data_IF_982710173040
#
_entry.id   IF_982710173040
#
_cell.length_a   1.000
_cell.length_b   1.000
_cell.length_c   1.000
_cell.angle_alpha   90.00
_cell.angle_beta   90.00
_cell.angle_gamma   90.00
#
_symmetry.space_group_name_H-M   'P 1'
#
loop_
_entity.id
_entity.type
_entity.pdbx_description
1 polymer ?
#
# COMPACT_ATOMS: atom_id res chain seq x y z
N UNK A 1 14.52 6.67 15.77
CA UNK A 1 13.93 7.39 13.53
C UNK A 1 13.00 6.30 13.92
N UNK A 2 11.36 7.06 12.90
CA UNK A 2 10.79 6.34 12.96
C UNK A 2 10.75 5.16 12.20
N UNK A 3 9.70 4.38 11.88
CA UNK A 3 9.94 2.50 10.64
C UNK A 3 10.08 3.04 9.48
N UNK A 4 8.87 3.93 9.12
CA UNK A 4 9.18 4.58 7.93
C UNK A 4 10.64 5.15 7.58
N UNK A 5 11.38 5.36 8.16
CA UNK A 5 12.53 6.52 7.92
C UNK A 5 13.30 5.54 8.30
N UNK A 6 13.49 4.76 9.23
CA UNK A 6 14.56 2.99 9.17
C UNK A 6 14.91 3.04 8.27
N UNK A 7 13.35 2.28 7.10
CA UNK A 7 12.74 1.39 6.00
C UNK A 7 13.26 1.92 5.15
N UNK A 8 13.21 3.44 4.58
CA UNK A 8 13.93 4.25 3.15
C UNK A 8 15.56 4.53 3.47
N UNK A 9 16.06 4.17 4.66
CA UNK A 9 17.15 4.31 5.21
C UNK A 9 18.52 2.84 4.66
N UNK A 10 17.47 2.03 5.02
CA UNK A 10 18.21 0.30 4.89
C UNK A 10 18.00 0.39 3.35
N UNK A 11 16.82 0.67 2.61
CA UNK A 11 16.16 0.77 0.99
C UNK A 11 17.37 1.11 0.45
N UNK A 12 18.15 2.30 0.86
CA UNK A 12 19.07 3.38 0.57
C UNK A 12 20.33 2.66 0.13
N UNK A 13 20.46 2.25 1.28
CA UNK A 13 21.78 1.21 1.59
C UNK A 13 21.39 -0.32 0.76
N UNK A 14 20.86 -0.62 -0.01
CA UNK A 14 20.69 -2.04 -0.32
C UNK A 14 20.38 -1.33 -1.77
N UNK A 15 20.16 -0.50 -1.97
CA UNK A 15 19.75 0.01 -3.60
C UNK A 15 21.06 1.22 -4.23
N UNK A 16 21.76 1.74 -3.42
CA UNK A 16 22.27 3.06 -3.50
C UNK A 16 21.17 4.52 -3.51
N UNK A 17 21.88 5.64 -3.08
CA UNK A 17 20.90 6.95 -2.53
C UNK A 17 19.96 7.15 -3.56
N UNK A 18 20.94 7.20 -4.82
CA UNK A 18 20.18 7.98 -5.94
C UNK A 18 19.14 6.89 -7.02
N UNK A 19 18.95 5.82 -5.92
CA UNK A 19 18.20 5.09 -6.90
C UNK A 19 16.78 4.97 -5.93
N UNK A 20 16.52 5.95 -5.24
CA UNK A 20 15.42 6.01 -4.15
C UNK A 20 15.19 7.34 -4.33
N UNK A 21 13.61 7.79 -4.50
CA UNK A 21 13.12 8.79 -4.52
C UNK A 21 12.41 8.87 -3.58
N UNK A 22 12.79 9.33 -2.06
CA UNK A 22 11.59 9.32 -0.89
C UNK A 22 10.58 10.17 -1.30
N UNK A 23 9.41 9.92 -0.30
CA UNK A 23 8.08 10.81 0.20
C UNK A 23 8.65 12.50 0.30
N UNK A 24 7.73 13.24 -0.69
CA UNK A 24 7.77 14.54 -0.80
C UNK A 24 8.29 15.15 -2.36
N UNK A 25 8.89 15.96 -2.04
CA UNK A 25 9.94 17.04 -3.63
C UNK A 25 10.00 15.71 -4.41
N UNK A 26 11.03 14.41 -4.35
CA UNK A 26 11.25 14.26 -5.13
C UNK A 26 10.38 13.17 -6.03
N UNK A 27 9.95 12.31 -5.32
CA UNK A 27 8.23 11.84 -5.82
C UNK A 27 7.27 12.87 -6.84
N UNK A 28 7.16 14.05 -6.08
CA UNK A 28 6.06 14.75 -6.87
C UNK A 28 6.82 15.36 -8.14
N UNK A 29 7.69 15.89 -8.30
CA UNK A 29 9.18 16.01 -9.27
C UNK A 29 9.08 15.35 -10.40
N UNK A 30 9.07 13.82 -10.08
CA UNK A 30 9.20 12.59 -10.93
C UNK A 30 7.82 12.56 -11.45
N UNK A 31 6.91 12.76 -11.12
CA UNK A 31 5.11 12.72 -11.52
C UNK A 31 4.98 13.37 -12.50
N UNK A 32 6.00 14.97 -11.99
CA UNK A 32 4.89 15.99 -12.97
C UNK A 32 6.11 15.98 -14.05
N UNK A 33 7.54 15.52 -14.37
CA UNK A 33 8.20 15.24 -15.13
C UNK A 33 7.43 14.92 -16.15
N UNK A 34 6.75 14.02 -15.99
CA UNK A 34 5.93 13.06 -17.07
C UNK A 34 4.68 13.50 -17.39
N UNK A 35 3.92 14.30 -16.91
CA UNK A 35 2.71 15.62 -17.30
C UNK A 35 1.58 14.05 -16.05
N UNK A 36 1.87 13.59 -15.45
CA UNK A 36 1.22 12.57 -14.75
C UNK A 36 0.63 13.60 -12.94
N UNK A 37 -0.22 12.67 -12.94
CA UNK A 37 -0.45 12.84 -11.17
C UNK A 37 -1.62 11.52 -10.48
N UNK A 38 -1.45 11.68 -9.20
CA UNK A 38 -2.04 10.28 -8.39
C UNK A 38 -3.67 10.90 -8.30
N UNK A 39 -4.81 10.77 -8.64
CA UNK A 39 -5.73 11.36 -8.06
C UNK A 39 -7.02 10.63 -7.20
N UNK A 40 -7.51 11.02 -5.88
CA UNK A 40 -8.42 10.36 -5.58
C UNK A 40 -9.90 9.72 -6.14
N UNK A 41 -9.66 10.01 -7.30
CA UNK A 41 -10.96 9.50 -8.00
C UNK A 41 -10.40 8.84 -9.19
N UNK A 42 -10.53 7.55 -9.57
CA UNK A 42 -10.24 7.00 -10.67
C UNK A 42 -10.77 7.15 -11.99
N UNK A 43 -11.94 8.05 -12.02
CA UNK A 43 -12.62 8.27 -13.02
C UNK A 43 -12.04 9.41 -13.29
N UNK A 44 -11.30 10.16 -12.48
CA UNK A 44 -9.98 11.21 -13.82
C UNK A 44 -8.96 10.69 -13.79
N UNK A 45 -8.38 9.06 -14.07
CA UNK A 45 -7.60 8.84 -14.05
C UNK A 45 -7.85 8.16 -15.61
N UNK A 46 -6.44 7.91 -16.65
CA UNK A 46 -6.18 7.22 -17.85
C UNK A 46 -6.36 5.91 -17.60
N UNK A 47 -7.14 5.04 -17.34
CA UNK A 47 -7.54 3.60 -16.73
C UNK A 47 -8.30 3.01 -18.35
N UNK A 48 -8.10 2.31 -18.50
CA UNK A 48 -8.65 0.91 -19.50
C UNK A 48 -10.03 0.64 -18.95
N UNK A 49 -11.13 0.14 -20.21
CA UNK A 49 -12.72 -0.31 -19.12
C UNK A 49 -12.04 -1.42 -17.87
N UNK A 50 -11.52 -2.69 -18.30
CA UNK A 50 -11.72 -3.52 -17.16
C UNK A 50 -10.48 -2.98 -15.92
N UNK A 51 -9.36 -1.93 -15.89
CA UNK A 51 -9.32 -1.58 -14.59
C UNK A 51 -10.22 -0.82 -14.13
N UNK A 52 -10.91 0.27 -14.86
CA UNK A 52 -11.92 1.17 -14.04
C UNK A 52 -13.60 -0.05 -13.22
N UNK A 53 -13.38 -1.14 -14.08
CA UNK A 53 -14.69 -2.05 -13.82
C UNK A 53 -14.26 -2.51 -12.62
N UNK A 54 -12.82 -2.88 -12.42
CA UNK A 54 -12.37 -3.70 -11.00
C UNK A 54 -12.86 -2.04 -9.87
N UNK A 55 -12.33 -1.41 -10.51
CA UNK A 55 -11.87 -0.06 -9.39
C UNK A 55 -13.31 0.49 -8.97
N UNK A 56 -14.40 0.58 -9.74
CA UNK A 56 -15.59 0.93 -9.34
C UNK A 56 -16.34 -0.09 -8.43
N UNK A 57 -16.03 -1.65 -8.60
CA UNK A 57 -16.68 -2.38 -7.54
C UNK A 57 -15.53 -2.91 -6.47
N UNK A 58 -14.52 -2.26 -6.31
CA UNK A 58 -13.80 -1.89 -5.00
C UNK A 58 -14.27 -0.59 -4.50
N UNK A 59 -14.24 0.27 -5.07
CA UNK A 59 -15.50 1.89 -4.68
C UNK A 59 -16.37 1.26 -3.71
N UNK A 60 -17.25 0.91 -4.38
CA UNK A 60 -18.69 -0.12 -4.26
C UNK A 60 -18.57 -0.96 -2.47
N UNK A 61 -17.63 -1.97 -3.15
CA UNK A 61 -17.45 -2.66 -2.30
C UNK A 61 -16.60 -2.17 -0.58
N UNK A 62 -16.14 -0.96 -0.69
CA UNK A 62 -15.47 -0.54 0.34
C UNK A 62 -16.73 0.71 0.76
N UNK A 63 -17.73 0.80 0.81
CA UNK A 63 -18.78 1.48 0.53
C UNK A 63 -18.74 2.94 0.20
N UNK A 64 -17.75 2.97 -0.57
CA UNK A 64 -17.72 4.61 -1.51
C UNK A 64 -19.06 5.00 -1.90
N UNK A 65 -19.16 6.18 -1.67
CA UNK A 65 -20.32 6.92 -2.03
C UNK A 65 -19.68 8.45 -3.22
N UNK A 66 -20.45 8.71 -4.65
CA UNK A 66 -19.79 9.73 -5.32
C UNK A 66 -19.95 10.47 -4.43
N UNK A 67 -19.52 11.40 -3.64
CA UNK A 67 -19.85 12.67 -2.96
C UNK A 67 -18.77 14.17 -4.38
N UNK A 68 -20.01 14.48 -4.96
CA UNK A 68 -19.53 15.45 -5.90
C UNK A 68 -18.60 16.88 -5.63
N UNK A 69 -17.42 16.65 -6.20
CA UNK A 69 -16.73 17.31 -6.04
C UNK A 69 -14.99 16.99 -6.55
N UNK A 70 -14.31 17.89 -6.54
CA UNK A 70 -12.92 17.46 -7.08
C UNK A 70 -11.94 16.75 -6.43
N UNK A 71 -10.87 16.05 -7.59
CA UNK A 71 -10.54 15.04 -6.73
C UNK A 71 -9.05 15.73 -6.23
N UNK A 72 -8.86 15.49 -5.21
CA UNK A 72 -7.55 15.67 -4.63
C UNK A 72 -6.27 14.79 -4.92
N UNK A 73 -5.28 15.27 -5.16
CA UNK A 73 -3.86 15.06 -5.78
C UNK A 73 -2.91 14.05 -4.52
N UNK A 74 -3.55 12.98 -4.51
CA UNK A 74 -2.92 12.36 -3.58
C UNK A 74 -1.51 11.79 -3.78
N UNK A 75 -0.67 12.10 -4.66
CA UNK A 75 0.30 11.94 -5.11
C UNK A 75 1.76 12.12 -3.80
N UNK A 76 1.53 13.32 -2.88
CA UNK A 76 2.10 13.18 -1.75
C UNK A 76 1.88 12.10 -0.86
N UNK A 77 1.03 11.33 -1.15
CA UNK A 77 0.72 10.32 -0.02
C UNK A 77 2.11 8.76 -0.31
N UNK A 78 2.34 8.97 -1.80
CA UNK A 78 3.16 8.12 -2.13
C UNK A 78 4.75 8.34 -1.21
N UNK A 79 4.46 6.89 -0.87
CA UNK A 79 5.74 7.07 0.19
C UNK A 79 7.23 7.25 -0.24
N UNK A 80 7.19 6.16 -1.52
CA UNK A 80 8.92 6.19 -2.19
C UNK A 80 8.83 5.60 -3.63
N UNK A 81 9.26 5.99 -4.45
CA UNK A 81 10.03 5.13 -6.03
C UNK A 81 11.11 4.33 -6.04
N UNK A 82 11.58 3.86 -6.95
CA UNK A 82 12.42 3.19 -7.64
C UNK A 82 12.96 3.89 -8.36
N UNK A 83 13.99 4.48 -8.69
CA UNK A 83 14.24 5.41 -10.02
C UNK A 83 14.58 4.42 -11.39
N UNK A 84 14.06 5.19 -12.74
CA UNK A 84 14.61 4.38 -14.03
C UNK A 84 15.99 3.05 -14.21
N UNK A 85 17.19 4.00 -13.11
CA UNK A 85 18.15 2.98 -13.26
C UNK A 85 18.13 1.84 -12.53
N UNK A 86 17.31 1.08 -11.55
CA UNK A 86 17.07 0.36 -10.37
C UNK A 86 16.66 -0.38 -10.72
N UNK A 87 16.87 -1.82 -11.11
CA UNK A 87 16.30 -2.90 -10.88
C UNK A 87 15.75 -3.08 -10.29
N UNK A 88 14.21 -3.12 -10.22
CA UNK A 88 13.31 -3.99 -11.61
C UNK A 88 12.82 -2.89 -12.88
N UNK A 89 13.43 -1.44 -12.61
CA UNK A 89 12.85 -0.31 -13.14
C UNK A 89 11.90 0.67 -11.98
N UNK A 90 11.32 1.59 -12.64
CA UNK A 90 10.63 2.83 -12.06
C UNK A 90 9.61 2.29 -11.53
N UNK A 91 9.37 1.98 -10.58
CA UNK A 91 8.03 1.88 -9.82
C UNK A 91 7.31 2.55 -8.30
N UNK A 92 6.54 2.81 -7.68
CA UNK A 92 5.97 2.75 -6.49
C UNK A 92 6.92 2.06 -5.60
N UNK A 93 7.67 2.32 -4.57
CA UNK A 93 7.23 1.64 -3.85
C UNK A 93 7.14 2.13 -1.92
N UNK A 94 5.73 1.39 -1.38
CA UNK A 94 5.66 1.55 0.01
C UNK A 94 5.86 0.98 0.75
N UNK A 95 5.74 1.49 2.13
CA UNK A 95 6.15 1.19 3.69
C UNK A 95 4.75 0.63 4.42
N UNK A 96 4.27 -0.42 4.37
CA UNK A 96 3.17 -0.23 5.11
C UNK A 96 3.06 -0.48 6.72
N UNK A 97 2.93 0.19 7.12
CA UNK A 97 2.99 0.22 8.62
C UNK A 97 1.32 -0.81 9.12
N UNK A 98 1.10 -0.42 10.53
CA UNK A 98 -0.42 -1.11 10.85
C UNK A 98 -1.60 -0.67 10.49
N UNK A 99 -1.64 0.82 10.53
CA UNK A 99 -2.71 1.21 9.91
C UNK A 99 -3.20 0.93 8.62
N UNK A 100 -2.66 -0.13 7.34
CA UNK A 100 -2.96 -0.63 6.18
C UNK A 100 -3.49 -1.79 5.99
N UNK A 101 -3.34 -2.74 7.03
CA UNK A 101 -3.82 -3.73 7.49
C UNK A 101 -5.36 -4.06 8.40
N UNK A 102 -6.60 -3.49 7.63
CA UNK A 102 -7.64 -3.94 7.98
C UNK A 102 -8.42 -4.93 7.34
N UNK A 103 -9.56 -5.29 7.82
CA UNK A 103 -10.53 -5.89 6.59
C UNK A 103 -10.88 -5.26 5.71
N UNK A 104 -11.02 -3.70 5.14
CA UNK A 104 -11.10 -2.68 3.97
C UNK A 104 -10.14 -3.64 3.08
N UNK A 105 -8.69 -3.31 3.52
CA UNK A 105 -7.63 -3.78 3.01
C UNK A 105 -8.05 -5.24 2.45
N UNK A 106 -8.35 -6.09 2.93
CA UNK A 106 -8.28 -7.20 2.49
C UNK A 106 -9.69 -7.65 1.95
N UNK A 107 -10.65 -6.67 1.72
CA UNK A 107 -11.59 -6.61 1.02
C UNK A 107 -11.29 -6.68 -0.87
N UNK A 108 -10.11 -5.78 -0.74
CA UNK A 108 -9.30 -5.17 -1.89
C UNK A 108 -8.15 -6.44 -2.64
N UNK A 109 -7.81 -7.32 -1.80
CA UNK A 109 -6.76 -8.04 -2.22
C UNK A 109 -6.84 -9.31 -3.34
N UNK A 110 -8.39 -9.66 -3.13
CA UNK A 110 -8.70 -10.28 -4.62
C UNK A 110 -8.64 -10.11 -6.01
N UNK A 111 -9.57 -8.69 -6.12
CA UNK A 111 -10.60 -8.00 -7.29
C UNK A 111 -8.79 -7.06 -7.29
N UNK A 112 -8.41 -7.20 -6.87
CA UNK A 112 -6.44 -6.64 -7.38
C UNK A 112 -5.70 -7.82 -8.12
N UNK A 113 -5.67 -8.75 -7.33
CA UNK A 113 -4.75 -10.25 -7.75
C UNK A 113 -5.53 -10.70 -9.32
N UNK A 114 -6.84 -10.38 -9.26
CA UNK A 114 -7.22 -11.07 -10.52
C UNK A 114 -6.94 -10.12 -11.69
N UNK A 115 -6.92 -8.77 -11.40
CA UNK A 115 -6.89 -7.86 -12.71
C UNK A 115 -5.66 -7.63 -12.95
N UNK A 116 -4.38 -7.16 -11.99
CA UNK A 116 -3.23 -6.69 -12.13
C UNK A 116 -2.08 -7.68 -11.71
N UNK A 117 -1.02 -7.74 -12.42
CA UNK A 117 0.18 -8.04 -11.46
C UNK A 117 0.84 -7.30 -10.27
N UNK A 118 0.86 -7.99 -8.83
CA UNK A 118 1.85 -7.34 -8.31
C UNK A 118 2.62 -7.93 -7.49
N UNK A 119 3.68 -6.90 -6.77
CA UNK A 119 5.14 -7.48 -6.34
C UNK A 119 5.34 -7.53 -4.69
N UNK A 120 3.93 -8.30 -4.09
CA UNK A 120 4.17 -8.59 -2.76
C UNK A 120 3.49 -9.47 -2.57
N UNK A 121 3.72 -10.42 -1.59
CA UNK A 121 2.97 -11.83 -0.93
C UNK A 121 1.68 -11.49 -0.18
N UNK A 122 0.83 -11.23 -1.29
CA UNK A 122 -1.18 -11.29 -1.13
C UNK A 122 -1.13 -12.58 -0.34
N UNK A 123 -0.87 -13.63 -0.14
CA UNK A 123 -1.11 -14.94 0.99
C UNK A 123 -0.37 -13.83 2.68
N UNK A 124 0.47 -13.20 2.29
CA UNK A 124 1.10 -12.74 3.83
C UNK A 124 0.18 -11.12 4.11
N UNK A 125 0.03 -10.52 3.14
CA UNK A 125 -1.02 -9.73 3.30
C UNK A 125 -2.59 -10.54 3.98
N UNK A 126 -3.18 -10.92 3.32
CA UNK A 126 -4.14 -11.85 3.86
C UNK A 126 -4.10 -12.11 5.31
N UNK A 127 -3.18 -12.77 5.89
CA UNK A 127 -2.74 -13.25 7.26
C UNK A 127 -2.71 -12.41 8.30
N UNK A 128 -1.70 -10.71 7.46
CA UNK A 128 -1.66 -9.83 8.98
C UNK A 128 -3.44 -9.09 8.63
N UNK A 129 -3.91 -8.83 7.53
CA UNK A 129 -5.26 -7.86 7.55
C UNK A 129 -6.32 -9.18 8.28
N UNK A 130 -6.19 -10.45 8.60
CA UNK A 130 -7.31 -11.08 9.34
C UNK A 130 -6.50 -11.28 10.77
N UNK A 131 -5.67 -11.14 10.94
CA UNK A 131 -4.11 -11.82 12.29
C UNK A 131 -4.99 -10.78 13.33
N UNK A 132 -5.33 -11.22 14.62
CA UNK A 132 -5.89 -10.96 15.65
C UNK A 132 -4.59 -9.73 15.82
N UNK A 133 -3.18 -9.98 16.04
CA UNK A 133 -2.26 -9.86 16.48
C UNK A 133 -1.98 -8.27 15.84
N UNK A 134 -1.94 -8.31 14.44
CA UNK A 134 -1.96 -7.18 13.78
C UNK A 134 -3.76 -6.12 13.49
N UNK A 135 -4.36 -6.80 14.26
CA UNK A 135 -5.80 -5.98 14.72
C UNK A 135 -5.73 -5.00 15.71
N UNK A 136 -4.58 -5.65 17.09
CA UNK A 136 -4.77 -5.09 18.28
C UNK A 136 -3.62 -3.89 18.04
N UNK A 137 -2.45 -4.49 17.24
CA UNK A 137 -1.39 -3.12 17.36
C UNK A 137 -2.23 -1.90 16.38
N UNK A 138 -3.31 -2.47 15.06
CA UNK A 138 -4.18 -0.99 14.66
C UNK A 138 -4.49 0.18 15.26
N UNK A 139 -5.05 -1.02 16.67
CA UNK A 139 -5.83 0.03 17.40
C UNK A 139 -4.95 0.51 18.40
N UNK A 140 -4.28 0.14 18.50
CA UNK A 140 -3.29 0.12 19.69
C UNK A 140 -2.78 1.88 19.21
N UNK A 141 -1.85 1.46 18.25
CA UNK A 141 -1.48 2.57 17.06
C UNK A 141 -2.63 3.96 17.16
N UNK A 142 -3.78 3.78 16.96
CA UNK A 142 -4.82 4.74 16.73
C UNK A 142 -5.61 4.92 18.02
N UNK A 143 -4.74 4.35 19.34
CA UNK A 143 -5.22 4.96 20.80
C UNK A 143 -6.76 4.44 20.65
N UNK A 144 -7.19 3.59 20.16
CA UNK A 144 -8.41 3.12 19.85
C UNK A 144 -8.91 2.03 21.05
N UNK A 145 -9.66 2.23 22.18
CA UNK A 145 -9.97 0.79 23.27
C UNK A 145 -10.39 -0.19 22.19
N UNK A 146 -9.96 -1.39 22.78
CA UNK A 146 -10.26 -2.56 22.54
C UNK A 146 -9.77 -3.72 23.41
N UNK A 147 -10.34 -3.67 24.52
CA UNK A 147 -10.87 -4.67 25.61
C UNK A 147 -11.77 -5.60 25.51
N UNK A 148 -11.72 -6.58 25.38
CA UNK A 148 -12.78 -8.11 24.93
C UNK A 148 -12.72 -7.87 22.69
N UNK A 149 -12.45 -7.51 22.10
CA UNK A 149 -12.59 -7.04 20.72
C UNK A 149 -12.13 -8.28 20.01
N UNK A 150 -12.73 -8.91 19.48
CA UNK A 150 -12.59 -10.51 18.26
C UNK A 150 -11.85 -9.28 17.02
N UNK A 151 -10.81 -9.80 16.57
CA UNK A 151 -10.20 -9.82 15.36
C UNK A 151 -11.45 -9.59 14.04
N UNK A 152 -11.69 -8.50 13.45
CA UNK A 152 -13.02 -8.30 12.82
C UNK A 152 -12.26 -9.37 11.22
N UNK A 153 -13.32 -10.51 11.11
CA UNK A 153 -12.67 -11.23 9.53
C UNK A 153 -13.56 -10.16 8.59
N UNK A 154 -13.98 -9.11 8.44
CA UNK A 154 -14.92 -9.04 7.44
C UNK A 154 -15.43 -7.01 7.73
N UNK A 155 -15.48 -6.37 6.43
CA UNK A 155 -15.44 -4.57 6.61
C UNK A 155 -16.85 -4.79 7.81
N UNK A 156 -17.98 -5.36 7.53
CA UNK A 156 -19.40 -5.12 8.37
C UNK A 156 -18.97 -5.79 10.03
N UNK A 157 -17.93 -6.46 10.30
CA UNK A 157 -17.61 -7.00 11.68
C UNK A 157 -17.08 -5.66 12.09
N UNK A 158 -15.78 -5.19 11.57
CA UNK A 158 -15.29 -4.13 11.62
C UNK A 158 -16.31 -2.43 12.91
N UNK A 159 -17.18 -2.51 11.00
CA UNK A 159 -18.06 -1.31 11.36
C UNK A 159 -18.68 -1.38 12.60
N UNK A 160 -18.98 -2.87 12.81
CA UNK A 160 -20.01 -3.41 14.34
C UNK A 160 -19.12 -3.16 15.41
N UNK A 161 -18.21 -3.84 15.42
CA UNK A 161 -16.88 -3.38 16.14
C UNK A 161 -16.64 -1.58 16.77
N UNK A 162 -16.47 -0.79 15.78
CA UNK A 162 -16.37 -0.05 15.96
C UNK A 162 -17.64 1.25 16.50
N UNK A 163 -18.67 0.41 16.14
CA UNK A 163 -20.00 1.20 16.43
C UNK A 163 -20.80 0.42 18.17
N UNK A 164 -19.49 -0.30 18.56
CA UNK A 164 -19.97 -1.04 19.91
C UNK A 164 -19.30 -0.39 20.81
N UNK A 165 -18.25 0.14 20.42
CA UNK A 165 -16.84 1.86 21.20
C UNK A 165 -18.01 2.77 21.37
N UNK A 166 -17.42 3.39 22.54
CA UNK A 166 -18.08 4.46 22.70
C UNK A 166 -17.75 5.90 22.22
N UNK A 167 -17.63 7.27 22.60
CA UNK A 167 -17.74 8.66 21.22
C UNK A 167 -16.13 8.53 21.13
N UNK A 168 -16.36 7.68 19.44
CA UNK A 168 -15.02 7.64 19.05
C UNK A 168 -15.09 8.65 17.87
N UNK A 169 -16.12 9.54 18.22
CA UNK A 169 -16.21 10.16 16.94
C UNK A 169 -15.30 11.51 16.71
N UNK A 170 -14.73 11.64 17.82
CA UNK A 170 -13.65 12.49 18.25
C UNK A 170 -12.14 11.68 17.54
N UNK A 171 -12.08 10.59 17.04
CA UNK A 171 -11.07 9.68 16.99
C UNK A 171 -10.70 10.03 15.17
N UNK A 172 -10.11 11.14 14.93
CA UNK A 172 -9.79 11.26 13.62
C UNK A 172 -9.14 10.23 12.23
N UNK A 173 -9.00 9.05 12.99
CA UNK A 173 -8.56 7.90 12.63
C UNK A 173 -9.95 6.86 11.37
N UNK A 174 -11.10 7.07 12.51
CA UNK A 174 -12.18 6.36 12.25
C UNK A 174 -13.26 7.50 11.80
N UNK A 175 -12.78 8.28 11.48
CA UNK A 175 -13.79 9.77 11.57
C UNK A 175 -14.25 9.58 9.83
N UNK A 176 -15.34 9.78 9.71
CA UNK A 176 -16.01 9.61 8.38
C UNK A 176 -15.24 10.95 7.46
N UNK A 177 -15.12 10.21 5.84
CA UNK A 177 -14.29 11.22 5.00
C UNK A 177 -15.12 11.17 3.67
N UNK A 178 -14.63 12.45 3.15
CA UNK A 178 -15.01 12.46 1.50
C UNK A 178 -14.95 11.30 0.98
N UNK A 179 -16.41 11.06 0.05
CA UNK A 179 -16.96 9.73 -0.52
C UNK A 179 -16.66 8.39 0.70
N UNK A 180 -16.58 8.63 1.89
CA UNK A 180 -16.69 7.42 2.89
C UNK A 180 -17.52 8.06 4.11
N UNK A 181 -18.93 8.59 4.43
CA UNK A 181 -19.04 9.28 5.07
C UNK A 181 -19.97 8.48 6.33
N UNK A 182 -19.12 7.36 6.40
CA UNK A 182 -19.71 7.08 7.52
C UNK A 182 -18.34 6.24 8.35
N UNK A 183 -18.79 6.13 9.65
CA UNK A 183 -17.39 5.62 10.76
C UNK A 183 -16.80 4.62 10.60
N UNK A 184 -15.20 4.69 10.07
CA UNK A 184 -14.70 3.49 9.51
C UNK A 184 -14.16 4.07 8.10
N UNK A 185 -14.89 5.35 7.85
CA UNK A 185 -14.55 5.98 6.57
C UNK A 185 -12.91 6.12 6.26
N UNK A 186 -11.97 7.12 7.00
CA UNK A 186 -11.16 7.04 6.88
C UNK A 186 -9.95 5.19 6.75
N UNK A 187 -10.57 4.54 7.49
CA UNK A 187 -9.67 3.28 6.77
C UNK A 187 -10.33 2.81 5.46
N UNK A 188 -11.60 2.93 5.17
CA UNK A 188 -11.81 2.34 3.86
C UNK A 188 -11.36 3.78 2.98
N UNK A 189 -11.10 4.92 2.81
CA UNK A 189 -10.35 5.53 2.36
C UNK A 189 -9.37 5.50 1.85
N UNK A 190 -8.21 4.93 3.13
CA UNK A 190 -6.98 4.27 2.97
C UNK A 190 -6.56 3.18 2.50
N UNK A 191 -7.68 2.38 2.35
CA UNK A 191 -7.64 1.49 1.57
C UNK A 191 -7.83 1.29 0.43
N UNK A 192 -8.35 2.47 -0.18
CA UNK A 192 -9.00 2.85 -1.74
C UNK A 192 -7.88 3.67 -2.20
N UNK A 193 -6.92 4.32 -1.28
CA UNK A 193 -6.04 5.39 -1.80
C UNK A 193 -4.64 4.01 -2.23
N UNK A 194 -4.70 2.80 -1.42
CA UNK A 194 -3.64 1.83 -1.64
C UNK A 194 -4.24 1.00 -2.85
N UNK A 195 -5.22 0.56 -3.01
CA UNK A 195 -5.66 0.49 -5.02
C UNK A 195 -5.39 1.15 -6.17
N UNK A 196 -5.73 2.54 -5.51
CA UNK A 196 -5.03 3.46 -6.74
C UNK A 196 -3.47 3.76 -7.04
N UNK A 197 -2.60 3.04 -5.89
CA UNK A 197 -1.80 3.38 -5.99
C UNK A 197 -1.36 1.79 -6.77
N UNK A 198 -1.54 0.52 -6.21
CA UNK A 198 -1.40 -0.75 -7.03
C UNK A 198 -1.51 -0.67 -8.37
N UNK A 199 -2.92 0.07 -8.71
CA UNK A 199 -3.14 -0.08 -10.16
C UNK A 199 -2.59 1.13 -11.46
N UNK A 200 -1.89 2.03 -10.22
CA UNK A 200 -1.35 3.51 -11.22
C UNK A 200 -0.45 3.02 -12.53
N UNK A 201 0.19 1.80 -12.02
CA UNK A 201 0.95 1.18 -13.62
C UNK A 201 0.21 1.22 -14.20
N UNK A 202 -0.64 0.62 -14.20
CA UNK A 202 -1.85 0.15 -15.85
C UNK A 202 -2.37 1.77 -16.42
N UNK A 203 -2.21 2.63 -15.21
CA UNK A 203 -2.90 3.40 -16.22
C UNK A 203 -2.25 4.16 -17.76
N UNK A 204 -2.59 5.27 -18.56
CA UNK A 204 -1.81 5.38 -19.47
C UNK A 204 -0.62 6.01 -19.46
N UNK A 205 -0.88 7.35 -18.10
CA UNK A 205 -0.09 7.84 -17.49
C UNK A 205 1.08 6.81 -16.99
N UNK A 206 0.79 6.29 -16.21
CA UNK A 206 2.12 4.88 -15.93
C UNK A 206 2.82 4.37 -16.54
N UNK A 207 2.09 3.60 -17.41
CA UNK A 207 2.49 3.46 -18.99
C UNK A 207 3.26 4.20 -19.70
N UNK A 208 3.22 5.30 -19.51
CA UNK A 208 4.07 6.45 -20.38
C UNK A 208 5.57 6.90 -19.61
N UNK A 209 5.43 6.39 -18.31
CA UNK A 209 6.18 6.53 -17.29
C UNK A 209 6.90 5.12 -17.14
N UNK A 210 6.60 4.44 -17.74
CA UNK A 210 7.30 3.03 -17.91
C UNK A 210 7.25 2.32 -16.34
N UNK A 211 6.52 2.74 -15.45
CA UNK A 211 6.12 2.55 -14.39
C UNK A 211 5.58 0.60 -14.43
N UNK A 212 6.64 -0.02 -13.56
CA UNK A 212 6.69 -1.54 -13.23
C UNK A 212 5.21 -1.79 -12.33
N UNK A 213 4.89 -2.73 -12.10
CA UNK A 213 3.93 -3.28 -10.45
C UNK A 213 4.81 -2.57 -9.25
N UNK A 214 3.83 -2.36 -8.56
CA UNK A 214 4.24 -1.46 -7.30
C UNK A 214 4.94 -2.40 -6.38
N UNK A 215 5.80 -2.16 -6.06
CA UNK A 215 6.83 -2.91 -4.58
C UNK A 215 5.75 -2.48 -3.18
N UNK A 216 5.41 -3.39 -2.44
CA UNK A 216 5.11 -3.04 -1.26
C UNK A 216 5.75 -3.82 -0.26
N UNK A 217 6.16 -3.38 1.21
CA UNK A 217 7.36 -4.08 2.45
C UNK A 217 6.53 -3.68 3.25
N UNK A 218 5.78 -4.63 4.26
CA UNK A 218 5.19 -4.29 5.66
C UNK A 218 6.17 -4.41 6.61
N UNK A 219 5.83 -4.02 7.17
CA UNK A 219 6.57 -3.46 9.10
C UNK A 219 6.97 -5.30 9.50
N UNK A 220 5.69 -5.91 9.36
CA UNK A 220 5.55 -7.33 9.39
C UNK A 220 6.61 -8.12 9.00
N UNK A 221 6.79 -8.09 7.81
CA UNK A 221 7.77 -9.03 7.36
C UNK A 221 8.79 -8.96 7.39
N UNK A 222 9.35 -7.24 7.98
CA UNK A 222 10.81 -6.84 8.20
C UNK A 222 10.89 -7.69 10.25
N UNK A 223 9.97 -7.04 10.78
CA UNK A 223 9.69 -7.26 12.07
C UNK A 223 10.24 -8.93 12.24
N UNK A 224 9.36 -9.79 11.46
CA UNK A 224 9.48 -11.06 11.87
C UNK A 224 10.81 -11.55 10.97
N UNK A 225 11.61 -10.73 10.39
CA UNK A 225 13.60 -11.76 9.85
C UNK A 225 14.12 -11.11 11.07
N UNK A 226 14.09 -9.83 11.55
CA UNK A 226 15.08 -9.35 12.71
C UNK A 226 14.20 -9.85 14.02
N UNK A 227 13.70 -10.52 14.12
CA UNK A 227 12.99 -11.21 15.26
C UNK A 227 12.54 -10.69 16.70
N UNK A 228 11.89 -9.07 16.26
CA UNK A 228 11.38 -8.28 17.26
C UNK A 228 11.02 -7.32 16.31
N UNK A 229 10.77 -5.71 17.21
CA UNK A 229 10.26 -4.57 16.45
C UNK A 229 11.53 -3.56 15.80
N UNK A 230 10.72 -3.56 14.76
CA UNK A 230 11.71 -2.70 13.78
C UNK A 230 12.43 -1.27 14.21
N UNK A 231 11.95 -0.83 15.55
CA UNK A 231 12.35 0.08 15.77
C UNK A 231 12.86 0.09 16.90
N UNK A 232 13.35 -1.08 17.42
CA UNK A 232 14.94 -1.52 18.77
C UNK A 232 15.52 -2.62 17.50
N UNK A 233 15.75 -2.48 16.43
CA UNK A 233 16.60 -3.42 15.88
C UNK A 233 17.86 -2.83 15.40
N UNK A 234 19.33 -3.47 15.56
CA UNK A 234 20.14 -3.09 14.92
C UNK A 234 19.79 -2.79 13.36
N UNK A 235 20.48 -1.29 13.13
CA UNK A 235 19.94 -1.15 11.77
C UNK A 235 20.46 -2.21 10.21
N UNK A 236 21.91 -2.86 10.57
CA UNK A 236 22.23 -3.55 9.61
C UNK A 236 21.75 -4.74 9.33
N UNK A 237 20.55 -5.36 10.79
CA UNK A 237 19.60 -6.14 10.59
C UNK A 237 18.32 -6.00 9.49
N UNK A 238 17.79 -4.87 9.86
CA UNK A 238 16.98 -3.83 8.81
C UNK A 238 17.56 -4.18 7.52
N UNK A 239 18.56 -3.54 7.11
CA UNK A 239 19.22 -3.70 5.70
C UNK A 239 19.27 -5.02 5.25
N UNK A 240 19.33 -6.48 6.08
CA UNK A 240 19.18 -7.62 5.69
C UNK A 240 17.82 -8.33 5.50
N UNK A 241 17.29 -7.60 6.35
CA UNK A 241 15.86 -8.15 6.36
C UNK A 241 14.95 -7.28 5.07
N UNK A 242 15.25 -6.22 4.38
CA UNK A 242 14.85 -5.43 3.62
C UNK A 242 15.46 -6.21 2.20
N UNK A 243 16.56 -6.12 2.42
CA UNK A 243 17.24 -6.65 0.99
C UNK A 243 16.65 -8.05 0.70
N UNK A 244 16.29 -9.10 1.89
CA UNK A 244 15.55 -10.51 2.01
C UNK A 244 14.18 -10.23 1.21
N UNK A 245 13.16 -9.09 1.64
CA UNK A 245 12.10 -8.88 1.13
C UNK A 245 12.16 -8.49 -0.22
N UNK A 246 13.13 -7.75 -0.59
CA UNK A 246 13.35 -7.23 -2.12
C UNK A 246 13.22 -8.25 -3.18
N UNK A 247 14.27 -9.02 -2.35
CA UNK A 247 14.93 -10.24 -3.48
C UNK A 247 13.77 -11.49 -3.81
N UNK A 248 12.31 -11.52 -2.44
CA UNK A 248 11.33 -11.88 -2.77
C UNK A 248 10.22 -11.58 -4.06
N UNK A 249 10.02 -10.54 -3.57
CA UNK A 249 9.35 -9.13 -4.52
C UNK A 249 9.76 -9.07 -5.93
N UNK A 250 10.71 -9.22 -6.01
CA UNK A 250 11.48 -9.17 -7.11
C UNK A 250 10.65 -10.26 -8.13
N UNK A 251 11.57 -11.77 -7.40
CA UNK A 251 11.35 -12.86 -8.33
C UNK A 251 9.87 -13.20 -8.07
N UNK A 252 8.99 -12.70 -7.44
CA UNK A 252 7.52 -12.79 -7.71
C UNK A 252 6.79 -12.15 -8.58
N UNK A 253 7.54 -11.13 -9.35
CA UNK A 253 7.57 -10.46 -10.57
C UNK A 253 7.73 -11.35 -11.68
N UNK A 254 9.32 -11.47 -11.66
CA UNK A 254 9.89 -12.64 -12.70
C UNK A 254 9.15 -13.85 -13.27
N UNK A 255 8.52 -14.32 -12.02
CA UNK A 255 7.54 -15.64 -12.05
C UNK A 255 6.19 -15.34 -12.68
N UNK A 256 5.93 -14.02 -12.14
CA UNK A 256 4.54 -13.50 -12.57
C UNK A 256 4.44 -13.38 -14.06
N UNK A 257 6.10 -13.11 -14.82
CA UNK A 257 6.10 -12.80 -16.13
C UNK A 257 6.63 -13.44 -16.77
N UNK A 258 6.43 -14.60 -16.44
CA UNK A 258 6.58 -16.51 -17.51
C UNK A 258 6.10 -16.72 -18.61
N UNK A 259 5.50 -15.44 -19.55
CA UNK A 259 5.40 -15.23 -20.88
C UNK A 259 6.54 -15.13 -21.49
N UNK A 260 8.16 -14.53 -20.93
CA UNK A 260 9.00 -14.71 -22.09
C UNK A 260 10.17 -15.33 -21.48
N UNK A 261 10.78 -15.71 -22.68
CA UNK A 261 11.68 -16.87 -22.31
C UNK A 261 13.50 -16.05 -21.89
N UNK A 262 14.00 -16.38 -20.54
CA UNK A 262 14.83 -16.16 -20.45
C UNK A 262 15.98 -15.23 -20.81
N UNK A 263 16.00 -14.03 -20.24
CA UNK A 263 16.89 -13.57 -20.39
C UNK A 263 18.40 -13.54 -19.29
N UNK A 264 18.69 -15.02 -19.62
CA UNK A 264 19.86 -15.42 -19.30
C UNK A 264 20.99 -14.86 -19.89
N UNK A 265 21.60 -14.15 -20.25
CA UNK A 265 23.17 -13.77 -20.82
C UNK A 265 23.14 -12.57 -20.30
N UNK A 266 24.37 -11.72 -19.68
CA UNK A 266 25.94 -12.56 -19.35
C UNK A 266 26.19 -11.32 -18.65
N UNK A 267 27.00 -11.63 -17.08
CA UNK A 267 27.57 -10.72 -16.50
C UNK A 267 29.14 -10.94 -17.24
#
# INVERSE_FOLDING_TARGET
MKAEEQFFSALETCLGRSQVLRKGEPVRRFFAEHGSRLLSDHNQMDFEDPEKATLDEIFRTLHGSPTGGSPTDITRFVDGMLSPDCPPGPCIIEFDEEQHFSPFRHATLRPISETIEVRYDLSLYNKYCLSHETFVRFLEKHRIAHLGITAPCSTQSLLEALSGEGDLGSNGYVAPKKCFPFLGGRIAQRAYYDVLRDFFHRSKSGRKMGLKPIVRVSIYQIEERVGGSMEKARFEAIVDAVASVLATSVKLAERACGKYPDCRTTI
#
